data_IF_730178323850
#
_entry.id   IF_730178323850
#
_cell.length_a   1.000
_cell.length_b   1.000
_cell.length_c   1.000
_cell.angle_alpha   90.00
_cell.angle_beta   90.00
_cell.angle_gamma   90.00
#
_symmetry.space_group_name_H-M   'P 1'
#
loop_
_entity.id
_entity.type
_entity.pdbx_description
1 polymer ?
#
# COMPACT_ATOMS: atom_id res chain seq x y z
N UNK A 1 1.18 1.57 0.37
CA UNK A 1 0.94 2.71 -0.67
C UNK A 1 0.88 4.42 0.11
N UNK A 2 0.57 4.70 0.74
CA UNK A 2 1.06 6.31 1.05
C UNK A 2 2.30 6.37 1.79
N UNK A 3 2.88 5.62 2.75
CA UNK A 3 4.77 5.75 3.46
C UNK A 3 5.27 5.27 1.38
N UNK A 4 5.36 4.38 0.92
CA UNK A 4 5.90 4.45 -0.11
C UNK A 4 5.78 5.67 -1.02
N UNK A 5 4.44 5.87 -1.47
CA UNK A 5 4.38 7.13 -2.16
C UNK A 5 4.99 8.12 -1.32
N UNK A 6 5.22 8.68 -0.21
CA UNK A 6 5.66 9.57 0.60
C UNK A 6 7.17 9.72 0.55
N UNK A 7 8.06 8.43 0.68
CA UNK A 7 9.51 8.75 0.07
C UNK A 7 9.51 8.33 -1.01
N UNK A 8 9.10 8.21 -1.82
CA UNK A 8 9.11 8.07 -3.17
C UNK A 8 9.20 9.71 -3.80
N UNK A 9 8.74 10.20 -3.35
CA UNK A 9 8.22 11.71 -3.78
C UNK A 9 8.94 12.89 -3.21
N UNK A 10 9.86 12.03 -2.09
CA UNK A 10 10.61 12.78 -1.23
C UNK A 10 9.77 14.05 -0.02
N UNK A 11 8.53 13.47 0.28
CA UNK A 11 7.94 13.82 1.05
C UNK A 11 7.45 13.45 2.24
N UNK A 12 8.98 12.39 3.08
CA UNK A 12 8.20 11.76 4.18
C UNK A 12 7.90 13.14 5.53
N UNK A 13 8.96 14.12 5.00
CA UNK A 13 8.58 14.84 6.52
C UNK A 13 7.58 15.34 6.38
N UNK A 14 6.04 15.53 5.16
CA UNK A 14 5.17 15.64 5.75
C UNK A 14 4.52 14.58 6.29
N UNK A 15 4.56 13.70 6.76
CA UNK A 15 4.19 12.53 7.50
C UNK A 15 4.55 12.45 8.98
N UNK A 16 5.79 13.38 9.28
CA UNK A 16 6.21 13.56 10.54
C UNK A 16 6.01 14.93 11.54
N UNK A 17 6.19 15.99 10.83
CA UNK A 17 6.38 17.31 11.06
C UNK A 17 4.27 17.58 10.73
N UNK A 18 3.94 16.93 9.98
CA UNK A 18 2.42 17.58 9.42
C UNK A 18 1.18 16.55 10.49
N UNK A 19 1.64 15.21 10.67
CA UNK A 19 0.89 14.09 11.10
C UNK A 19 1.26 13.64 12.36
N UNK A 20 2.75 13.80 12.64
CA UNK A 20 3.50 12.75 14.15
C UNK A 20 3.44 11.75 13.37
N UNK A 21 3.59 11.11 12.53
CA UNK A 21 3.50 9.77 12.02
C UNK A 21 4.99 9.47 11.93
N UNK A 22 5.95 9.05 12.94
CA UNK A 22 6.95 8.48 12.98
C UNK A 22 7.62 7.58 11.92
N UNK A 23 8.39 7.49 11.18
CA UNK A 23 9.12 6.75 10.41
C UNK A 23 10.81 5.86 11.21
N UNK A 24 10.67 6.52 11.96
CA UNK A 24 12.23 6.19 12.50
C UNK A 24 12.65 4.43 12.56
N UNK A 25 11.35 3.70 13.20
CA UNK A 25 11.57 2.36 13.21
C UNK A 25 11.69 2.00 12.12
N UNK A 26 10.93 2.28 10.86
CA UNK A 26 10.98 1.40 9.56
C UNK A 26 12.61 2.01 8.94
N UNK A 27 13.14 3.34 9.18
CA UNK A 27 14.41 3.72 8.69
C UNK A 27 15.35 2.91 9.67
N UNK A 28 15.66 2.60 11.21
CA UNK A 28 16.25 1.94 11.66
C UNK A 28 16.38 0.41 10.70
N UNK A 29 15.09 -0.10 10.69
CA UNK A 29 15.11 -1.79 10.16
C UNK A 29 16.20 -1.80 8.55
N UNK A 30 15.51 -0.56 7.81
CA UNK A 30 15.88 -0.56 6.44
C UNK A 30 17.43 -0.38 6.82
N UNK A 31 17.72 0.36 7.62
CA UNK A 31 19.12 0.73 7.18
C UNK A 31 20.06 -0.90 7.81
N UNK A 32 19.30 -1.67 8.57
CA UNK A 32 19.85 -2.85 9.04
C UNK A 32 19.96 -4.65 8.12
N UNK A 33 18.92 -3.76 7.48
CA UNK A 33 17.79 -5.10 6.62
C UNK A 33 17.98 -5.50 5.20
N UNK A 34 17.83 -4.11 4.84
CA UNK A 34 18.21 -4.02 3.10
C UNK A 34 19.57 -3.73 2.36
N UNK A 35 19.24 -3.98 1.53
CA UNK A 35 20.67 -3.65 0.50
C UNK A 35 20.39 -2.31 -0.39
N UNK A 36 21.30 -1.71 -0.70
CA UNK A 36 20.77 -0.71 -1.77
C UNK A 36 20.54 -1.05 -2.89
N UNK A 37 19.64 -0.61 -3.82
CA UNK A 37 18.69 -0.46 -4.83
C UNK A 37 18.47 0.54 -5.37
N UNK A 38 19.02 1.16 -6.46
CA UNK A 38 18.97 2.57 -6.96
C UNK A 38 17.49 2.53 -7.57
N UNK A 39 16.51 1.50 -7.94
CA UNK A 39 15.22 1.46 -8.27
C UNK A 39 14.25 2.09 -7.36
N UNK A 40 14.45 2.12 -6.47
CA UNK A 40 13.92 2.61 -5.20
C UNK A 40 14.65 4.08 -5.01
N UNK A 41 14.95 4.24 -5.44
CA UNK A 41 15.63 6.28 -5.40
C UNK A 41 14.47 6.79 -5.59
N UNK A 42 14.17 7.98 -4.74
CA UNK A 42 13.69 8.63 -5.11
C UNK A 42 13.62 9.42 -5.98
N UNK A 43 12.12 10.19 -6.34
CA UNK A 43 11.90 10.59 -8.30
C UNK A 43 13.03 11.95 -7.76
N UNK A 44 13.61 11.82 -9.43
CA UNK A 44 14.65 13.09 -9.84
C UNK A 44 16.16 12.58 -9.09
N UNK A 45 16.64 11.52 -8.45
CA UNK A 45 17.42 11.72 -7.65
C UNK A 45 18.52 10.49 -8.85
N UNK A 46 19.39 10.84 -9.18
CA UNK A 46 19.72 9.48 -10.13
C UNK A 46 21.11 8.92 -9.38
N UNK A 47 21.39 7.26 -9.70
CA UNK A 47 22.36 6.48 -9.07
C UNK A 47 23.60 7.03 -8.18
N UNK A 48 24.28 8.21 -9.41
CA UNK A 48 25.93 8.20 -9.81
C UNK A 48 25.81 9.28 -8.57
N UNK A 49 24.75 10.03 -8.12
CA UNK A 49 24.51 11.04 -7.46
C UNK A 49 23.72 10.93 -5.92
N UNK A 50 23.24 10.14 -5.77
CA UNK A 50 22.53 9.61 -4.46
C UNK A 50 23.76 10.09 -3.01
N UNK A 51 22.89 10.48 -2.54
CA UNK A 51 23.71 10.64 -0.90
C UNK A 51 22.62 9.77 0.17
N UNK A 52 23.87 9.48 1.53
CA UNK A 52 23.15 8.29 2.30
C UNK A 52 21.85 8.57 2.49
N UNK A 53 21.00 10.17 2.82
CA UNK A 53 20.24 10.16 2.81
C UNK A 53 18.91 9.67 1.77
N UNK A 54 19.26 9.76 0.43
CA UNK A 54 18.43 9.16 -0.36
C UNK A 54 18.70 7.49 -0.65
N UNK A 55 20.21 7.20 -0.25
CA UNK A 55 20.04 5.58 -0.06
C UNK A 55 19.31 5.22 1.10
N UNK A 56 19.33 5.43 2.48
CA UNK A 56 18.65 5.27 3.54
C UNK A 56 16.97 5.09 3.11
N UNK A 57 16.52 6.53 2.20
CA UNK A 57 15.09 6.55 1.47
C UNK A 57 14.95 5.56 0.68
N UNK A 58 16.08 5.14 -0.35
CA UNK A 58 15.97 3.78 -0.70
C UNK A 58 15.26 2.64 -0.45
N UNK A 59 16.57 2.23 0.88
CA UNK A 59 15.63 0.99 1.75
C UNK A 59 15.29 1.67 2.46
N UNK A 60 14.20 2.21 3.06
CA UNK A 60 13.06 2.63 3.35
C UNK A 60 11.89 1.80 2.22
N UNK A 61 11.90 2.84 1.30
CA UNK A 61 11.14 2.34 0.60
C UNK A 61 10.52 1.14 -0.57
N UNK A 62 12.05 0.18 0.04
CA UNK A 62 12.06 -1.29 -0.52
C UNK A 62 11.20 -1.89 0.53
N UNK A 63 11.76 -2.01 1.98
CA UNK A 63 11.20 -2.47 3.26
C UNK A 63 10.04 -1.92 3.31
N UNK A 64 9.31 -0.89 2.73
CA UNK A 64 7.82 -0.81 3.39
C UNK A 64 7.35 -1.49 1.98
N UNK A 65 7.81 -1.80 0.25
CA UNK A 65 6.96 -2.21 -0.51
C UNK A 65 7.16 -3.66 0.09
N UNK A 66 8.25 -4.59 0.20
CA UNK A 66 8.14 -5.87 0.66
C UNK A 66 7.32 -6.42 1.88
N UNK A 67 6.60 -5.53 2.63
CA UNK A 67 5.80 -5.76 3.58
C UNK A 67 4.73 -5.57 3.22
N UNK A 68 4.46 -4.57 2.02
CA UNK A 68 2.92 -4.11 1.70
C UNK A 68 2.50 -5.18 1.15
N UNK A 69 3.09 -5.87 -0.17
CA UNK A 69 2.95 -7.15 -0.66
C UNK A 69 2.48 -8.29 0.04
N UNK A 70 3.48 -8.60 1.30
CA UNK A 70 2.73 -9.30 2.08
C UNK A 70 1.91 -9.19 3.11
N UNK A 71 1.20 -7.59 3.13
CA UNK A 71 0.33 -7.92 3.68
C UNK A 71 -1.00 -7.99 2.89
N UNK A 72 -0.89 -7.44 1.45
CA UNK A 72 -1.78 -7.36 0.31
C UNK A 72 -1.86 -9.39 0.02
N UNK A 73 -0.84 -9.34 -0.42
CA UNK A 73 -0.67 -11.29 -0.67
C UNK A 73 -2.10 -11.87 0.69
N UNK A 74 -1.47 -11.47 1.82
CA UNK A 74 -2.28 -11.99 3.00
C UNK A 74 -4.17 -11.40 2.97
N UNK A 75 -3.95 -10.64 2.82
CA UNK A 75 -5.47 -10.08 2.69
C UNK A 75 -6.31 -10.70 1.31
N UNK A 76 -5.58 -10.91 0.09
CA UNK A 76 -6.05 -11.71 -0.73
C UNK A 76 -6.06 -13.32 -0.66
N UNK A 77 -5.33 -13.68 0.22
CA UNK A 77 -5.76 -15.22 0.80
C UNK A 77 -6.77 -15.89 1.62
N UNK A 78 -6.95 -14.67 2.57
CA UNK A 78 -8.15 -14.06 3.16
C UNK A 78 -9.68 -13.86 2.99
N UNK A 79 -9.55 -13.41 1.34
CA UNK A 79 -10.89 -13.17 1.23
C UNK A 79 -10.37 -13.74 -0.50
N UNK A 80 -10.74 -14.88 -1.13
CA UNK A 80 -10.74 -15.63 -2.39
C UNK A 80 -11.93 -14.76 -3.06
N UNK A 81 -13.33 -15.00 -2.35
CA UNK A 81 -13.98 -14.60 -3.04
C UNK A 81 -14.05 -13.06 -3.98
N UNK A 82 -12.85 -12.08 -4.09
CA UNK A 82 -12.52 -10.95 -4.49
C UNK A 82 -11.56 -11.31 -5.89
N UNK A 83 -11.77 -12.55 -6.15
CA UNK A 83 -11.12 -13.27 -7.85
C UNK A 83 -9.48 -12.55 -7.77
N UNK A 84 -8.48 -12.65 -6.84
CA UNK A 84 -7.03 -11.46 -7.17
C UNK A 84 -6.44 -12.36 -7.13
N UNK A 85 -6.57 -13.15 -7.04
CA UNK A 85 -5.43 -14.88 -6.78
C UNK A 85 -4.21 -13.93 -7.84
N UNK A 86 -3.91 -13.44 -8.84
CA UNK A 86 -3.58 -12.84 -9.77
C UNK A 86 -2.41 -12.19 -9.58
N UNK A 87 -3.10 -11.18 -7.91
CA UNK A 87 -2.54 -10.14 -7.74
C UNK A 87 -1.98 -10.01 -6.94
N UNK A 88 -1.63 -11.53 -6.07
CA UNK A 88 -0.83 -12.32 -5.44
C UNK A 88 0.37 -12.16 -5.72
N UNK A 89 1.37 -10.97 -5.92
CA UNK A 89 2.48 -10.64 -6.10
C UNK A 89 3.87 -11.77 -5.41
N UNK A 90 3.88 -11.97 -4.51
CA UNK A 90 5.20 -12.72 -3.98
C UNK A 90 4.63 -14.36 -3.81
N UNK A 91 3.31 -14.80 -3.64
CA UNK A 91 2.85 -15.88 -4.14
C UNK A 91 3.33 -16.99 -5.34
N UNK A 92 2.84 -16.15 -6.50
CA UNK A 92 3.18 -15.74 -8.15
C UNK A 92 4.45 -15.85 -8.63
N UNK A 93 5.56 -15.52 -8.18
CA UNK A 93 7.25 -15.89 -7.78
C UNK A 93 7.80 -17.25 -8.10
N UNK A 94 7.92 -17.63 -9.49
CA UNK A 94 9.15 -18.93 -9.05
C UNK A 94 9.94 -18.62 -8.64
N UNK A 95 10.89 -18.39 -7.39
CA UNK A 95 11.85 -18.23 -6.69
C UNK A 95 13.23 -19.10 -7.01
N UNK A 96 13.01 -20.29 -7.53
CA UNK A 96 13.64 -21.28 -8.10
C UNK A 96 14.28 -20.78 -9.81
N UNK A 97 13.55 -20.53 -10.36
CA UNK A 97 13.76 -19.83 -11.85
C UNK A 97 13.65 -17.85 -11.71
N UNK A 98 13.40 -17.80 -10.83
CA UNK A 98 13.69 -15.82 -11.00
C UNK A 98 12.14 -15.61 -11.74
N UNK A 99 10.87 -16.32 -12.03
CA UNK A 99 10.48 -15.83 -12.91
C UNK A 99 9.23 -15.23 -12.16
N UNK A 100 8.08 -14.17 -12.70
CA UNK A 100 6.93 -14.01 -12.43
C UNK A 100 5.78 -14.06 -13.83
N UNK A 101 5.31 -15.23 -13.81
CA UNK A 101 4.09 -15.63 -14.94
C UNK A 101 4.88 -15.99 -16.52
N UNK A 102 6.66 -16.62 -15.70
CA UNK A 102 7.36 -16.58 -17.26
C UNK A 102 7.81 -15.64 -17.44
N UNK A 103 7.84 -14.24 -17.06
CA UNK A 103 8.86 -13.40 -17.06
C UNK A 103 9.70 -13.05 -16.12
N UNK A 104 11.20 -13.29 -16.90
CA UNK A 104 12.56 -13.42 -16.12
C UNK A 104 12.29 -11.54 -15.07
N UNK A 105 12.63 -11.86 -14.28
CA UNK A 105 12.64 -10.46 -12.61
C UNK A 105 13.94 -10.33 -13.17
N UNK A 106 13.61 -8.96 -13.35
CA UNK A 106 14.82 -7.99 -13.03
C UNK A 106 16.19 -8.04 -11.94
N UNK A 107 15.86 -8.40 -10.77
CA UNK A 107 16.52 -9.48 -9.96
C UNK A 107 15.94 -10.74 -8.57
N UNK A 108 16.70 -11.11 -8.35
CA UNK A 108 16.49 -12.09 -7.07
C UNK A 108 16.26 -10.85 -5.36
N UNK A 109 16.53 -10.03 -5.50
CA UNK A 109 16.94 -9.39 -3.82
C UNK A 109 15.49 -9.25 -3.64
N UNK A 110 15.13 -9.83 -2.56
CA UNK A 110 13.86 -9.80 -1.65
C UNK A 110 14.49 -10.00 -0.28
N UNK A 111 15.08 -9.34 0.49
CA UNK A 111 15.28 -9.63 2.12
C UNK A 111 14.07 -9.85 2.47
N UNK A 112 14.62 -10.69 3.62
CA UNK A 112 13.56 -11.02 4.33
C UNK A 112 11.97 -11.88 4.20
N UNK A 113 12.44 -12.57 2.63
CA UNK A 113 11.07 -13.08 2.38
C UNK A 113 11.58 -14.48 2.05
N UNK A 114 11.00 -14.93 2.73
CA UNK A 114 11.10 -16.56 2.69
C UNK A 114 10.44 -17.68 1.67
N UNK A 115 10.82 -18.37 1.01
CA UNK A 115 10.50 -18.45 -0.48
C UNK A 115 9.34 -19.98 -0.38
N UNK A 116 9.25 -20.46 1.02
CA UNK A 116 8.43 -21.09 1.18
C UNK A 116 7.01 -20.95 2.21
N UNK A 117 7.19 -19.12 2.42
CA UNK A 117 6.36 -18.60 3.10
C UNK A 117 6.11 -17.40 3.03
N UNK A 118 6.29 -16.75 1.63
CA UNK A 118 6.45 -15.85 0.98
C UNK A 118 5.58 -14.62 1.85
N UNK A 119 4.46 -14.59 2.54
CA UNK A 119 3.75 -13.96 2.70
C UNK A 119 3.97 -13.03 4.53
N UNK A 120 4.65 -14.55 5.07
CA UNK A 120 4.77 -14.26 6.64
C UNK A 120 5.88 -13.06 6.92
N UNK A 121 5.21 -12.44 7.88
CA UNK A 121 6.14 -11.09 8.29
C UNK A 121 7.49 -11.89 9.49
N UNK A 122 8.51 -11.33 9.45
CA UNK A 122 9.45 -11.24 10.38
C UNK A 122 9.09 -11.15 12.02
N UNK A 123 9.64 -11.03 12.73
CA UNK A 123 9.75 -10.23 14.35
C UNK A 123 10.17 -9.01 13.92
N UNK A 124 11.08 -8.97 13.48
CA UNK A 124 11.43 -7.25 13.19
C UNK A 124 10.35 -6.20 12.39
N UNK A 125 9.88 -6.99 11.18
CA UNK A 125 8.40 -6.54 10.23
C UNK A 125 7.52 -6.09 11.29
N UNK A 126 7.17 -7.54 12.02
CA UNK A 126 5.91 -6.79 12.70
C UNK A 126 5.73 -5.87 13.93
N UNK A 127 6.96 -5.56 14.25
CA UNK A 127 7.32 -4.48 15.08
C UNK A 127 7.46 -3.44 14.72
N UNK A 128 8.36 -3.04 12.84
CA UNK A 128 7.61 -2.02 12.42
C UNK A 128 6.33 -1.77 12.09
N UNK A 129 5.57 -2.55 11.80
CA UNK A 129 4.29 -2.44 10.71
C UNK A 129 3.68 -1.76 12.43
N UNK A 130 3.77 -2.63 13.64
CA UNK A 130 2.86 -2.35 14.28
C UNK A 130 3.31 -0.22 15.02
N UNK A 131 4.14 -0.92 15.35
CA UNK A 131 5.02 0.92 15.48
C UNK A 131 4.06 1.64 14.40
N UNK A 132 3.98 1.16 13.18
CA UNK A 132 3.57 2.25 12.02
C UNK A 132 1.80 2.58 11.82
N UNK A 133 1.22 1.73 12.72
CA UNK A 133 -0.29 1.29 13.01
C UNK A 133 -0.52 2.06 14.10
N UNK A 134 0.63 2.18 15.31
CA UNK A 134 0.04 3.04 16.84
C UNK A 134 0.25 4.12 15.91
N UNK A 135 1.60 4.49 15.43
CA UNK A 135 1.49 6.13 15.03
C UNK A 135 0.41 7.00 14.09
N UNK A 136 -0.41 5.88 13.35
CA UNK A 136 -1.52 6.56 12.01
C UNK A 136 -2.84 6.45 13.67
N UNK A 137 -2.74 5.64 14.11
CA UNK A 137 -4.14 5.88 14.63
C UNK A 137 -4.00 6.93 15.96
N UNK A 138 -2.81 7.23 16.77
CA UNK A 138 -2.52 8.38 17.31
C UNK A 138 -2.46 10.00 16.83
N UNK A 139 -2.29 9.70 15.91
CA UNK A 139 -2.55 11.24 14.72
C UNK A 139 -3.69 11.84 15.23
N UNK A 140 -3.94 12.70 15.76
CA UNK A 140 -5.37 13.53 15.72
C UNK A 140 -5.50 14.31 14.83
N UNK A 141 -5.08 14.64 14.26
CA UNK A 141 -4.94 15.61 13.20
C UNK A 141 -5.48 15.09 11.38
N UNK A 142 -4.93 13.53 12.07
CA UNK A 142 -5.37 12.91 10.55
C UNK A 142 -6.53 12.10 10.80
N UNK A 143 -6.95 11.88 11.86
CA UNK A 143 -8.33 11.32 12.28
C UNK A 143 -9.45 12.48 11.94
N UNK A 144 -9.18 13.86 12.37
CA UNK A 144 -9.78 14.76 12.10
C UNK A 144 -10.01 15.12 10.65
N UNK A 145 -9.21 14.77 9.53
CA UNK A 145 -9.04 14.90 8.20
C UNK A 145 -9.96 13.65 7.65
N UNK A 146 -9.64 12.43 7.84
CA UNK A 146 -10.46 11.62 7.66
C UNK A 146 -11.93 12.12 7.65
N UNK A 147 -12.16 12.32 9.47
CA UNK A 147 -13.58 12.19 9.70
C UNK A 147 -14.21 13.30 8.76
N UNK A 148 -13.63 14.62 8.82
CA UNK A 148 -14.23 15.14 7.39
C UNK A 148 -14.34 14.94 6.16
N UNK A 149 -13.32 14.19 5.41
CA UNK A 149 -13.89 13.59 4.09
C UNK A 149 -14.63 12.40 4.11
N UNK A 150 -14.95 12.23 5.60
CA UNK A 150 -16.00 11.15 5.27
C UNK A 150 -17.69 11.43 5.29
N UNK A 151 -17.39 12.65 6.09
CA UNK A 151 -18.51 13.64 6.27
C UNK A 151 -18.88 14.42 5.00
N UNK A 152 -17.98 14.66 4.53
CA UNK A 152 -17.95 15.82 3.34
C UNK A 152 -18.22 14.93 2.03
N UNK A 153 -17.34 14.22 1.45
CA UNK A 153 -16.53 13.38 0.50
C UNK A 153 -17.71 12.26 0.24
N UNK A 154 -17.56 11.90 -1.01
CA UNK A 154 -18.47 10.25 -1.41
C UNK A 154 -17.34 9.72 -2.34
N UNK A 155 -17.43 8.79 -2.48
CA UNK A 155 -16.60 8.03 -3.65
C UNK A 155 -16.59 8.58 -4.98
N UNK A 156 -17.78 9.06 -5.27
CA UNK A 156 -17.84 10.00 -6.81
C UNK A 156 -18.91 10.89 -6.25
N UNK A 157 -19.25 11.98 -7.09
CA UNK A 157 -20.08 13.21 -7.47
C UNK A 157 -20.73 13.39 -8.95
N UNK A 158 -21.91 13.76 -9.00
CA UNK A 158 -22.47 14.18 -10.23
C UNK A 158 -22.42 15.68 -10.20
N UNK A 159 -21.97 16.51 -10.95
CA UNK A 159 -22.39 17.95 -11.24
C UNK A 159 -22.52 18.29 -12.45
N UNK A 160 -23.06 19.09 -12.97
CA UNK A 160 -23.35 19.27 -14.11
C UNK A 160 -23.32 18.22 -15.55
N UNK A 161 -23.97 17.03 -15.50
CA UNK A 161 -24.31 16.16 -15.77
C UNK A 161 -22.71 15.23 -15.98
N UNK A 162 -21.87 15.41 -14.97
CA UNK A 162 -20.45 15.18 -15.27
C UNK A 162 -20.13 14.27 -14.40
N UNK A 163 -19.82 13.25 -14.36
CA UNK A 163 -19.84 12.05 -13.14
C UNK A 163 -18.05 12.53 -12.79
N UNK A 164 -17.48 12.53 -11.28
CA UNK A 164 -16.53 13.06 -11.10
C UNK A 164 -16.19 11.87 -9.90
N UNK A 165 -14.85 11.28 -10.24
CA UNK A 165 -14.23 10.36 -8.92
C UNK A 165 -12.85 10.08 -9.13
N UNK A 166 -12.81 9.19 -8.43
CA UNK A 166 -11.26 8.79 -8.44
C UNK A 166 -11.01 7.55 -8.52
N UNK A 167 -10.30 7.26 -9.53
CA UNK A 167 -9.55 5.49 -9.84
C UNK A 167 -10.31 5.46 -11.14
N UNK A 168 -10.74 4.13 -11.30
CA UNK A 168 -11.63 3.98 -12.06
C UNK A 168 -13.02 3.50 -12.09
N UNK A 169 -13.86 3.32 -13.20
CA UNK A 169 -14.83 2.33 -13.44
C UNK A 169 -14.59 0.74 -13.97
N UNK A 170 -14.35 -0.13 -13.44
CA UNK A 170 -14.09 -1.08 -13.89
C UNK A 170 -14.95 -1.87 -15.06
N UNK A 171 -14.31 -2.01 -16.02
CA UNK A 171 -15.34 -2.50 -17.24
C UNK A 171 -14.61 -3.87 -17.76
N UNK A 172 -14.77 -4.70 -18.75
CA UNK A 172 -14.91 -5.73 -19.02
C UNK A 172 -13.96 -5.41 -20.67
N UNK A 173 -12.92 -6.44 -21.42
CA UNK A 173 -12.88 -5.88 -22.62
C UNK A 173 -13.42 -5.35 -23.49
N UNK A 174 -14.75 -5.95 -23.74
CA UNK A 174 -15.74 -5.27 -24.55
C UNK A 174 -16.91 -4.24 -24.29
N UNK A 175 -16.11 -3.55 -22.86
CA UNK A 175 -16.85 -2.65 -22.61
C UNK A 175 -18.21 -2.25 -21.64
N UNK A 176 -18.31 -3.76 -21.43
CA UNK A 176 -19.31 -3.57 -20.10
C UNK A 176 -18.65 -3.36 -19.14
N UNK A 177 -19.60 -3.43 -17.91
CA UNK A 177 -19.25 -3.12 -16.62
C UNK A 177 -19.01 -4.22 -15.75
N UNK A 178 -17.89 -4.27 -15.58
CA UNK A 178 -17.02 -5.37 -14.28
C UNK A 178 -17.91 -5.56 -13.15
N UNK A 179 -18.37 -7.10 -13.16
CA UNK A 179 -19.38 -7.52 -11.91
C UNK A 179 -17.89 -7.13 -10.54
N UNK A 180 -17.94 -6.58 -9.77
CA UNK A 180 -17.32 -7.62 -8.49
C UNK A 180 -18.32 -7.36 -7.06
N UNK A 181 -18.29 -8.26 -6.68
CA UNK A 181 -19.19 -8.78 -5.39
C UNK A 181 -20.40 -8.91 -5.60
N UNK A 182 -20.81 -9.17 -6.82
CA UNK A 182 -22.53 -8.65 -7.47
C UNK A 182 -22.80 -7.31 -7.16
N UNK A 183 -22.02 -6.62 -8.09
CA UNK A 183 -22.35 -4.87 -7.82
C UNK A 183 -21.09 -4.55 -8.88
N UNK A 184 -21.93 -4.01 -9.81
CA UNK A 184 -21.60 -3.30 -11.05
C UNK A 184 -21.53 -1.37 -11.25
N UNK A 185 -20.96 -1.02 -12.03
CA UNK A 185 -21.08 0.24 -12.41
C UNK A 185 -21.40 1.22 -11.00
N UNK A 186 -21.89 2.07 -11.44
CA UNK A 186 -22.31 3.03 -9.92
C UNK A 186 -22.77 2.41 -8.53
N UNK A 187 -23.82 1.52 -8.53
CA UNK A 187 -24.10 0.25 -8.13
C UNK A 187 -22.75 -0.10 -7.14
N UNK A 188 -21.64 -0.30 -7.97
CA UNK A 188 -20.18 -1.03 -7.55
C UNK A 188 -19.51 0.46 -6.34
N UNK A 189 -19.69 1.84 -6.99
CA UNK A 189 -19.01 3.03 -6.16
C UNK A 189 -20.09 2.79 -5.14
N UNK A 190 -21.35 2.86 -4.87
CA UNK A 190 -22.02 3.40 -3.81
C UNK A 190 -21.79 1.97 -2.45
N UNK A 191 -21.58 0.76 -2.84
CA UNK A 191 -21.39 -0.31 -2.31
C UNK A 191 -19.61 0.07 -1.87
N UNK A 192 -19.01 0.51 -2.79
CA UNK A 192 -17.37 0.93 -1.99
C UNK A 192 -17.48 2.34 -0.84
N UNK A 193 -18.23 3.44 -1.27
CA UNK A 193 -18.75 4.14 -0.39
C UNK A 193 -19.52 3.64 0.99
N UNK A 194 -20.35 2.97 0.90
CA UNK A 194 -20.77 2.13 2.27
C UNK A 194 -20.22 1.34 3.20
N UNK A 195 -18.95 0.81 2.31
CA UNK A 195 -18.00 0.05 3.14
C UNK A 195 -16.89 0.64 3.66
N UNK A 196 -16.47 2.01 3.07
CA UNK A 196 -15.23 2.44 3.97
C UNK A 196 -16.14 3.01 5.23
N UNK A 197 -17.48 3.94 5.32
CA UNK A 197 -18.35 4.23 6.32
C UNK A 197 -18.81 3.34 7.15
N UNK A 198 -18.95 2.00 6.67
CA UNK A 198 -18.74 1.12 7.59
C UNK A 198 -17.46 0.68 8.74
N UNK A 199 -16.76 0.62 7.74
CA UNK A 199 -15.07 0.18 8.73
C UNK A 199 -15.00 1.56 9.60
N UNK A 200 -15.34 2.71 9.06
CA UNK A 200 -14.63 3.91 10.10
C UNK A 200 -15.69 3.83 10.84
N UNK A 201 -16.96 3.61 11.14
CA UNK A 201 -17.66 3.72 11.96
C UNK A 201 -17.55 2.40 13.23
N UNK A 202 -16.72 1.27 12.57
CA UNK A 202 -16.71 0.25 13.54
C UNK A 202 -15.29 0.22 14.36
N UNK A 203 -14.51 1.19 13.49
CA UNK A 203 -13.55 1.85 13.90
C UNK A 203 -13.59 3.00 15.00
N UNK A 204 -14.04 3.72 15.17
CA UNK A 204 -15.02 4.60 16.16
C UNK A 204 -15.64 4.37 17.19
N UNK A 205 -15.67 2.70 17.36
CA UNK A 205 -16.51 2.15 18.22
C UNK A 205 -15.39 1.24 18.88
N UNK A 206 -14.43 1.34 18.17
CA UNK A 206 -13.08 0.37 18.81
C UNK A 206 -12.89 -0.74 18.26
N UNK A 207 -13.13 -0.91 16.92
CA UNK A 207 -13.32 -2.49 16.38
C UNK A 207 -12.12 -2.08 15.44
N UNK A 208 -11.58 -3.43 15.62
CA UNK A 208 -9.91 -3.34 14.76
C UNK A 208 -10.38 -4.02 13.06
#
# INVERSE_FOLDING_TARGET
GVIDLSLKYNNADLLEESYGISLRKLAVYAAEQMDDDARFLPVGVLPGQAGEDDRLTAKMRKAAFLMQLKAEGAIICRRPEYGMADRNILKNIDFAKGEFFGAKLADMSFPNVDPQDPLRFTAAEREVAEGLKRSFRSSEKLSRHIAFLLRRGSAYKICNNNLIFHGCVPLEPDGSYMNFCGHEGRNLLDYCDRMVRRAYAAFRRGGE
#
